data_IF_224741354026
#
_entry.id   IF_224741354026
#
_cell.length_a   1.000
_cell.length_b   1.000
_cell.length_c   1.000
_cell.angle_alpha   90.00
_cell.angle_beta   90.00
_cell.angle_gamma   90.00
#
_symmetry.space_group_name_H-M   'P 1'
#
loop_
_entity.id
_entity.type
_entity.pdbx_description
1 polymer ?
#
# COMPACT_ATOMS: atom_id res chain seq x y z
N UNK A 1 28.50 -20.65 4.94
CA UNK A 1 26.83 -20.52 4.36
C UNK A 1 25.87 -19.37 4.18
N UNK A 2 26.11 -19.07 3.00
CA UNK A 2 25.19 -18.14 2.57
C UNK A 2 23.69 -17.93 2.48
N UNK A 3 23.63 -16.70 3.72
CA UNK A 3 22.13 -16.56 4.05
C UNK A 3 21.34 -16.28 2.60
N UNK A 4 20.52 -17.43 1.99
CA UNK A 4 19.90 -16.92 0.87
C UNK A 4 18.68 -16.15 1.63
N UNK A 5 18.99 -14.81 1.14
CA UNK A 5 17.94 -14.04 1.58
C UNK A 5 16.64 -14.54 0.74
N UNK A 6 15.88 -14.96 1.36
CA UNK A 6 14.53 -15.63 0.89
C UNK A 6 13.78 -14.55 0.39
N UNK A 7 13.22 -14.09 -1.30
CA UNK A 7 12.97 -13.06 -1.73
C UNK A 7 11.55 -13.08 -0.66
N UNK A 8 11.50 -11.91 -0.21
CA UNK A 8 9.55 -12.31 0.51
C UNK A 8 8.57 -12.52 -0.18
N UNK A 9 8.01 -13.62 -0.17
CA UNK A 9 6.96 -13.90 -0.64
C UNK A 9 6.20 -13.26 -0.82
N UNK A 10 5.19 -12.84 -1.97
CA UNK A 10 3.75 -12.13 -1.66
C UNK A 10 3.05 -12.83 -0.68
N UNK A 11 2.50 -11.62 0.36
CA UNK A 11 1.40 -12.63 1.33
C UNK A 11 0.29 -12.85 0.69
N UNK A 12 -0.03 -13.50 1.48
CA UNK A 12 -2.18 -14.07 1.16
C UNK A 12 -2.89 -13.06 0.99
N UNK A 13 -3.09 -12.31 2.02
CA UNK A 13 -3.41 -10.92 2.07
C UNK A 13 -3.34 -10.01 0.83
N UNK A 14 -2.28 -9.82 0.31
CA UNK A 14 -1.77 -9.08 -1.14
C UNK A 14 -2.55 -9.80 -2.58
N UNK A 15 -2.32 -10.74 -2.25
CA UNK A 15 -2.92 -11.99 -3.49
C UNK A 15 -4.53 -12.05 -3.16
N UNK A 16 -4.99 -12.36 -2.38
CA UNK A 16 -6.42 -11.71 -1.99
C UNK A 16 -6.44 -10.22 -2.67
N UNK A 17 -6.22 -9.28 -1.96
CA UNK A 17 -6.02 -8.21 -3.15
C UNK A 17 -6.11 -7.84 -4.29
N UNK A 18 -5.17 -8.64 -4.80
CA UNK A 18 -4.76 -8.51 -6.11
C UNK A 18 -5.91 -9.54 -7.05
N UNK A 19 -6.72 -10.18 -6.66
CA UNK A 19 -7.93 -11.07 -7.06
C UNK A 19 -9.11 -9.65 -7.82
N UNK A 20 -9.28 -9.03 -6.98
CA UNK A 20 -10.04 -8.21 -7.07
C UNK A 20 -9.82 -7.11 -7.87
N UNK A 21 -11.28 -6.97 -8.88
CA UNK A 21 -11.41 -6.12 -10.02
C UNK A 21 -12.05 -4.81 -9.32
N UNK A 22 -11.08 -4.05 -8.52
CA UNK A 22 -11.28 -2.47 -8.66
C UNK A 22 -11.97 -1.70 -9.36
N UNK A 23 -12.30 -1.90 -10.98
CA UNK A 23 -12.13 -1.25 -11.98
C UNK A 23 -11.44 -0.29 -12.14
N UNK A 24 -10.54 0.07 -11.81
CA UNK A 24 -9.35 1.05 -11.54
C UNK A 24 -7.80 0.26 -11.51
N UNK A 25 -6.97 0.91 -12.69
CA UNK A 25 -5.41 0.50 -12.99
C UNK A 25 -4.76 0.85 -11.44
N UNK A 26 -4.88 -0.27 -10.41
CA UNK A 26 -4.12 -0.42 -9.42
C UNK A 26 -2.75 -0.23 -10.05
N UNK A 27 -1.68 1.09 -9.35
CA UNK A 27 -0.06 0.91 -9.70
C UNK A 27 0.33 -0.21 -7.84
N UNK A 28 0.07 -0.12 -7.09
CA UNK A 28 0.96 -1.41 -5.83
C UNK A 28 -0.27 -1.16 -4.90
N UNK A 29 -0.07 -2.39 -4.28
CA UNK A 29 -0.61 -2.65 -2.96
C UNK A 29 0.59 -2.17 -1.46
N UNK A 30 0.13 -2.16 -0.59
CA UNK A 30 0.73 -1.21 0.52
C UNK A 30 0.47 -2.04 2.00
N UNK A 31 1.43 -2.87 2.35
CA UNK A 31 1.05 -3.60 4.05
C UNK A 31 1.80 -2.58 4.46
N UNK A 32 1.43 -2.86 6.36
CA UNK A 32 1.91 -2.35 7.06
C UNK A 32 1.87 -0.57 6.88
N UNK A 33 1.01 0.10 6.21
CA UNK A 33 0.67 1.08 6.01
C UNK A 33 0.46 2.25 7.01
N UNK A 34 1.19 3.21 6.96
CA UNK A 34 1.22 4.42 8.07
C UNK A 34 0.31 5.77 7.32
N UNK A 35 -0.38 6.07 7.58
CA UNK A 35 -0.78 7.58 7.22
C UNK A 35 0.20 8.37 7.65
N UNK A 36 0.61 8.96 7.38
CA UNK A 36 1.80 9.68 7.61
C UNK A 36 1.60 11.37 6.98
N UNK A 37 0.73 12.28 7.18
CA UNK A 37 0.02 12.89 6.33
C UNK A 37 1.37 14.32 5.32
N UNK A 38 1.35 14.72 4.03
CA UNK A 38 0.13 13.99 3.46
C UNK A 38 0.24 12.93 2.78
N UNK A 39 1.36 11.88 3.11
CA UNK A 39 1.70 10.97 2.12
C UNK A 39 1.35 9.14 2.99
N UNK A 40 1.46 8.53 2.00
CA UNK A 40 1.46 7.29 2.84
C UNK A 40 2.39 6.63 2.91
N UNK A 41 3.19 5.89 4.14
CA UNK A 41 4.72 5.07 4.36
C UNK A 41 3.87 3.39 4.11
N UNK A 42 4.68 2.28 3.84
CA UNK A 42 4.53 0.90 4.12
C UNK A 42 5.29 0.14 3.03
N UNK A 43 5.27 -0.96 3.26
CA UNK A 43 5.69 -1.88 2.60
C UNK A 43 5.07 -2.29 1.24
N UNK A 44 5.55 -2.11 -0.01
CA UNK A 44 5.25 -2.38 -1.32
C UNK A 44 4.86 -3.66 -1.54
N UNK A 45 3.56 -4.39 -2.80
CA UNK A 45 3.99 -5.28 -3.29
C UNK A 45 3.36 -4.88 -4.84
N UNK A 46 3.40 -5.75 -5.72
CA UNK A 46 3.22 -5.85 -6.84
C UNK A 46 2.99 -4.23 -7.52
N UNK A 47 3.72 -3.61 -7.93
CA UNK A 47 4.08 -2.46 -8.38
C UNK A 47 4.38 -2.57 -9.89
N UNK A 48 3.22 -2.41 -10.81
CA UNK A 48 3.37 -2.62 -11.72
C UNK A 48 3.88 -1.54 -12.73
N UNK A 49 4.79 -0.59 -12.09
CA UNK A 49 5.40 0.15 -13.10
C UNK A 49 6.94 -0.16 -12.52
N UNK A 50 7.19 -1.40 -12.05
CA UNK A 50 8.64 -1.57 -12.05
C UNK A 50 9.43 -0.61 -11.44
N UNK A 51 9.04 0.16 -10.56
CA UNK A 51 9.72 1.24 -9.42
C UNK A 51 10.49 0.11 -8.15
N UNK A 52 9.91 -1.06 -8.02
CA UNK A 52 9.62 -1.12 -6.63
C UNK A 52 9.95 -2.45 -6.41
N UNK A 53 11.01 -3.58 -5.50
CA UNK A 53 11.30 -4.65 -5.43
C UNK A 53 9.50 -4.91 -4.87
N UNK A 54 9.38 -6.55 -4.55
CA UNK A 54 8.38 -6.68 -3.68
C UNK A 54 9.36 -6.72 -1.87
N UNK A 55 7.83 -6.52 -1.23
CA UNK A 55 8.57 -6.41 0.07
C UNK A 55 9.65 -4.96 0.21
N UNK A 56 9.35 -3.92 -0.56
CA UNK A 56 10.34 -2.53 -0.21
C UNK A 56 10.05 -1.64 0.52
N UNK A 57 10.45 -0.92 1.40
CA UNK A 57 9.68 -0.02 2.25
C UNK A 57 9.30 1.42 1.16
N UNK A 58 8.57 1.68 1.34
CA UNK A 58 8.49 3.11 0.29
C UNK A 58 7.65 4.11 1.27
N UNK A 59 7.68 5.41 0.61
CA UNK A 59 6.78 6.90 0.45
C UNK A 59 5.94 7.10 -0.67
N UNK A 60 4.79 7.42 -0.70
CA UNK A 60 4.08 7.46 -1.46
C UNK A 60 4.57 9.44 -1.65
N UNK A 61 4.45 9.48 -3.23
CA UNK A 61 4.02 11.11 -3.20
C UNK A 61 2.71 11.60 -2.67
N UNK A 62 2.43 12.82 -2.78
CA UNK A 62 1.45 13.29 -1.57
C UNK A 62 0.21 12.81 -2.45
N UNK A 63 -0.50 12.36 -1.02
CA UNK A 63 -2.32 12.33 -1.63
C UNK A 63 -3.18 13.10 -1.83
N UNK A 64 -3.95 12.71 -3.17
CA UNK A 64 -4.98 13.63 -3.98
C UNK A 64 -5.79 13.51 -3.30
N UNK A 65 -6.82 12.26 -3.47
CA UNK A 65 -7.41 11.28 -3.25
C UNK A 65 -7.57 9.82 -2.42
N UNK A 66 -8.80 10.20 -1.75
CA UNK A 66 -9.03 8.75 -0.91
C UNK A 66 -10.41 8.25 -0.93
N UNK A 67 -10.34 6.54 -1.27
CA UNK A 67 -11.42 6.45 -1.29
C UNK A 67 -11.72 4.79 -0.95
N UNK A 68 -13.09 4.06 -1.02
CA UNK A 68 -13.30 2.78 -0.72
C UNK A 68 -13.90 1.91 -1.76
N UNK A 69 -13.19 0.72 -1.84
CA UNK A 69 -13.99 -0.20 -2.92
C UNK A 69 -13.58 -1.62 -2.10
N UNK A 70 -14.43 -2.56 -2.44
CA UNK A 70 -14.17 -3.99 -1.77
C UNK A 70 -13.61 -4.32 -0.50
N UNK A 71 -13.84 -3.27 0.70
CA UNK A 71 -13.01 -3.07 1.83
C UNK A 71 -12.09 -2.69 1.93
N UNK A 72 -11.40 -2.07 0.98
CA UNK A 72 -9.83 -1.42 0.45
C UNK A 72 -10.04 -0.20 0.84
N UNK A 73 -8.96 0.79 1.52
CA UNK A 73 -8.49 2.08 0.90
C UNK A 73 -8.20 2.09 -0.03
N UNK A 74 -8.20 2.88 -0.77
CA UNK A 74 -7.35 3.10 -2.18
C UNK A 74 -7.37 5.06 -1.76
N UNK A 75 -6.02 4.76 -2.37
CA UNK A 75 -5.29 6.46 -2.70
C UNK A 75 -4.47 6.79 -3.64
N UNK A 76 -5.41 7.44 -4.60
CA UNK A 76 -4.64 8.10 -5.41
C UNK A 76 -3.56 9.55 -5.10
N UNK A 77 -2.44 9.40 -5.81
CA UNK A 77 -0.95 10.15 -5.35
C UNK A 77 -1.04 11.43 -6.93
N UNK A 78 -0.76 12.61 -6.37
CA UNK A 78 -0.59 13.48 -7.68
C UNK A 78 0.50 13.00 -8.37
N UNK A 79 1.40 11.84 -7.85
CA UNK A 79 2.06 11.37 -9.35
C UNK A 79 1.60 10.23 -9.94
N UNK A 80 0.04 10.17 -10.28
CA UNK A 80 -0.87 9.33 -10.89
C UNK A 80 -0.88 8.00 -10.63
N UNK A 81 -0.40 7.95 -8.87
CA UNK A 81 0.05 6.33 -8.89
C UNK A 81 -1.56 6.27 -7.54
N UNK A 82 -2.11 5.26 -7.65
CA UNK A 82 -2.96 4.17 -7.60
C UNK A 82 -2.87 3.25 -6.40
N UNK A 83 -2.50 3.53 -4.85
CA UNK A 83 -2.34 2.20 -4.02
C UNK A 83 -3.64 1.51 -3.51
N UNK A 84 -3.81 0.39 -3.11
CA UNK A 84 -4.12 -0.32 -2.27
C UNK A 84 -3.78 -0.90 -0.76
N UNK A 85 -4.82 0.06 0.41
CA UNK A 85 -3.98 -0.32 1.50
C UNK A 85 -4.63 -1.69 1.86
N UNK A 86 -3.68 -2.67 1.97
CA UNK A 86 -4.09 -3.86 2.67
C UNK A 86 -4.20 -4.31 4.07
N UNK A 87 -2.97 -3.62 4.58
CA UNK A 87 -3.62 -3.46 6.05
C UNK A 87 -2.53 -2.21 6.89
N UNK A 88 -3.15 -1.53 7.99
CA UNK A 88 -2.55 -0.46 8.46
C UNK A 88 -1.85 -0.91 9.72
N UNK A 89 -0.95 -0.33 9.84
CA UNK A 89 -0.56 -0.70 11.45
C UNK A 89 -1.16 -0.47 12.56
N UNK A 90 -0.75 -1.70 13.56
CA UNK A 90 -1.98 -1.38 14.50
C UNK A 90 -2.12 0.12 15.13
N UNK A 91 -3.35 0.15 15.15
CA UNK A 91 -3.73 1.29 16.11
C UNK A 91 -2.51 1.69 17.45
N UNK A 92 -2.01 2.87 17.93
CA UNK A 92 -1.20 3.16 18.89
C UNK A 92 0.32 2.61 18.54
N UNK A 93 0.35 1.92 17.36
CA UNK A 93 1.80 2.24 16.47
C UNK A 93 2.21 3.51 15.80
N UNK A 94 1.14 3.81 15.48
CA UNK A 94 1.15 4.91 14.45
C UNK A 94 0.86 6.23 15.30
N UNK A 95 1.33 7.12 15.09
CA UNK A 95 1.69 8.75 16.29
C UNK A 95 0.15 9.17 15.48
N UNK A 96 0.02 9.01 13.99
CA UNK A 96 -0.75 9.96 12.78
C UNK A 96 -2.14 9.47 12.79
N UNK A 97 -2.71 8.41 13.02
CA UNK A 97 -4.26 7.43 12.64
C UNK A 97 -4.90 9.01 13.30
N UNK A 98 -5.19 9.83 13.40
CA UNK A 98 -6.58 10.74 13.74
C UNK A 98 -7.69 11.36 12.57
N UNK A 99 -7.30 10.75 11.12
CA UNK A 99 -7.79 11.12 10.26
C UNK A 99 -8.78 10.42 9.57
N UNK A 100 -10.08 10.77 9.49
CA UNK A 100 -11.45 10.04 9.43
C UNK A 100 -11.59 10.80 7.53
N UNK A 101 -11.40 9.81 6.63
CA UNK A 101 -11.63 10.09 5.19
C UNK A 101 -13.32 9.87 5.31
N UNK A 102 -14.15 11.06 4.69
CA UNK A 102 -15.55 11.10 4.18
C UNK A 102 -15.55 11.03 3.07
#
# INVERSE_FOLDING_TARGET
>A
MSDLEASPSIPAAVTAAMAIDFGLPITAYLVAAVDAPPILMGTVFGDKKGRFREGASIRTSRIQKAFFIEGYSLFKTVGGSLYVVVNWVPPGSNLYMNRVYH
#
